data_IF_475606048703
#
_entry.id   IF_475606048703
#
_cell.length_a   1.000
_cell.length_b   1.000
_cell.length_c   1.000
_cell.angle_alpha   90.00
_cell.angle_beta   90.00
_cell.angle_gamma   90.00
#
_symmetry.space_group_name_H-M   'P 1'
#
loop_
_entity.id
_entity.type
_entity.pdbx_description
1 polymer ?
#
# COMPACT_ATOMS: atom_id res chain seq x y z
N UNK A 1 46.52 -1.62 -25.42
CA UNK A 1 46.00 -2.43 -25.56
C UNK A 1 45.79 -3.35 -24.45
N UNK A 2 45.29 -3.59 -23.88
CA UNK A 2 43.73 -3.16 -23.82
C UNK A 2 42.87 -4.00 -22.32
N UNK A 3 42.61 -2.31 -21.90
CA UNK A 3 41.83 -2.03 -20.71
C UNK A 3 40.42 -2.79 -20.53
N UNK A 4 40.15 -4.45 -20.46
CA UNK A 4 38.76 -5.05 -20.52
C UNK A 4 38.13 -4.11 -19.37
N UNK A 5 37.65 -3.20 -19.85
CA UNK A 5 36.51 -2.29 -19.00
C UNK A 5 35.33 -2.77 -18.81
N UNK A 6 35.41 -4.47 -17.84
CA UNK A 6 34.37 -5.07 -17.92
C UNK A 6 33.26 -4.02 -17.38
N UNK A 7 32.17 -3.54 -18.22
CA UNK A 7 31.44 -3.14 -17.79
C UNK A 7 30.27 -4.36 -17.42
N UNK A 8 29.97 -4.45 -16.40
CA UNK A 8 29.55 -5.03 -15.14
C UNK A 8 28.46 -4.76 -15.32
N UNK A 9 26.98 -4.76 -16.26
CA UNK A 9 25.93 -4.33 -16.23
C UNK A 9 25.09 -4.57 -15.29
N UNK A 10 25.08 -4.86 -13.99
CA UNK A 10 23.96 -4.59 -13.08
C UNK A 10 23.09 -4.41 -13.68
N UNK A 11 22.28 -4.64 -14.18
CA UNK A 11 20.70 -5.21 -14.52
C UNK A 11 20.06 -3.80 -13.16
N UNK A 12 20.17 -3.16 -12.73
CA UNK A 12 19.63 -2.38 -11.57
C UNK A 12 18.36 -1.49 -12.54
N UNK A 13 17.03 -2.04 -11.85
CA UNK A 13 15.80 -1.18 -11.97
C UNK A 13 14.77 -1.93 -12.42
N UNK A 14 14.54 -2.83 -11.52
CA UNK A 14 12.66 -2.85 -11.42
C UNK A 14 12.03 -2.42 -9.41
N UNK A 15 12.99 -1.79 -9.27
CA UNK A 15 11.92 -1.62 -7.62
C UNK A 15 10.57 -0.94 -7.57
N UNK A 16 10.84 0.08 -8.72
CA UNK A 16 9.18 1.00 -8.88
C UNK A 16 8.18 0.73 -9.21
N UNK A 17 8.06 -0.26 -10.53
CA UNK A 17 6.96 -0.71 -11.43
C UNK A 17 6.70 -1.58 -9.89
N UNK A 18 6.89 -2.55 -9.11
CA UNK A 18 6.26 -3.22 -8.59
C UNK A 18 5.28 -2.99 -7.08
N UNK A 19 6.18 -1.62 -6.81
CA UNK A 19 5.72 -0.83 -5.59
C UNK A 19 5.02 0.20 -6.43
N UNK A 20 4.53 0.80 -7.38
CA UNK A 20 3.44 0.87 -8.70
C UNK A 20 2.16 0.19 -8.41
N UNK A 21 2.85 -0.80 -9.24
CA UNK A 21 1.68 -2.13 -9.04
C UNK A 21 0.56 -2.00 -7.97
N UNK A 22 1.60 -2.62 -6.54
CA UNK A 22 1.25 -2.50 -5.58
C UNK A 22 -0.07 -1.88 -4.89
N UNK A 23 0.57 -0.21 -5.19
CA UNK A 23 -0.62 0.95 -4.40
C UNK A 23 -1.61 0.73 -5.34
N UNK A 24 -1.33 0.53 -7.12
CA UNK A 24 -2.79 0.64 -7.83
C UNK A 24 -3.99 -0.81 -7.67
N UNK A 25 -3.34 -1.99 -7.28
CA UNK A 25 -4.29 -2.74 -6.86
C UNK A 25 -4.71 -2.61 -5.38
N UNK A 26 -4.40 -1.98 -4.21
CA UNK A 26 -4.49 -1.74 -3.41
C UNK A 26 -5.61 -0.64 -3.11
N UNK A 27 -5.45 0.42 -4.05
CA UNK A 27 -6.52 1.38 -4.36
C UNK A 27 -7.79 0.62 -5.11
N UNK A 28 -7.37 -0.37 -6.18
CA UNK A 28 -8.57 -1.17 -6.57
C UNK A 28 -9.14 -1.59 -5.73
N UNK A 29 -8.69 -2.49 -4.96
CA UNK A 29 -9.03 -3.43 -3.95
C UNK A 29 -10.14 -2.14 -2.98
N UNK A 30 -9.42 -1.06 -2.58
CA UNK A 30 -10.42 -0.50 -1.29
C UNK A 30 -11.62 0.43 -2.80
N UNK A 31 -11.34 0.39 -3.68
CA UNK A 31 -12.81 0.96 -4.34
C UNK A 31 -13.72 0.21 -4.46
N UNK A 32 -13.04 -1.62 -4.82
CA UNK A 32 -13.99 -2.62 -4.82
C UNK A 32 -14.72 -2.81 -3.84
N UNK A 33 -14.19 -3.23 -2.71
CA UNK A 33 -14.57 -2.59 -0.98
C UNK A 33 -15.88 -2.01 -0.46
N UNK A 34 -15.69 -0.65 -0.74
CA UNK A 34 -16.18 0.01 -0.89
C UNK A 34 -17.33 0.14 -1.84
N UNK A 35 -17.45 -0.34 -3.15
CA UNK A 35 -18.88 -0.32 -4.16
C UNK A 35 -19.50 -1.72 -3.50
N UNK A 36 -18.68 -2.99 -3.13
CA UNK A 36 -19.46 -4.31 -2.07
C UNK A 36 -20.26 -3.36 -1.40
N UNK A 37 -19.47 -2.77 -0.30
CA UNK A 37 -20.46 -2.27 0.69
C UNK A 37 -21.69 -1.20 0.19
N UNK A 38 -21.33 -0.87 -0.44
CA UNK A 38 -22.67 -0.10 -0.97
C UNK A 38 -24.22 -1.08 -1.73
N UNK A 39 -23.63 -1.73 -2.16
CA UNK A 39 -24.53 -2.93 -2.69
C UNK A 39 -25.19 -3.72 -2.21
N UNK A 40 -24.20 -3.83 -0.83
CA UNK A 40 -25.08 -4.78 0.20
C UNK A 40 -25.27 -3.59 1.25
N UNK A 41 -25.76 -2.73 0.76
CA UNK A 41 -26.27 -1.80 1.87
C UNK A 41 -25.96 -1.61 2.99
N UNK A 42 -24.53 -2.03 3.53
CA UNK A 42 -23.73 -1.43 4.52
C UNK A 42 -23.35 0.11 4.93
N UNK A 43 -23.02 0.52 3.73
CA UNK A 43 -22.82 2.16 3.99
C UNK A 43 -23.54 2.54 2.60
N UNK A 44 -23.61 4.20 2.65
CA UNK A 44 -24.42 4.75 1.70
C UNK A 44 -23.19 5.68 1.32
N UNK A 45 -23.56 5.75 -0.33
CA UNK A 45 -22.72 6.98 -1.51
C UNK A 45 -21.20 7.06 -0.58
N UNK A 46 -20.76 8.32 -0.82
CA UNK A 46 -19.57 8.44 0.14
C UNK A 46 -19.07 7.94 1.49
N UNK A 47 -19.98 7.69 2.07
CA UNK A 47 -20.01 6.87 3.42
C UNK A 47 -18.99 6.05 3.79
N UNK A 48 -19.08 5.16 2.44
CA UNK A 48 -18.35 3.83 2.03
C UNK A 48 -16.67 4.08 2.13
N UNK A 49 -16.50 4.92 1.73
CA UNK A 49 -15.22 5.57 2.02
C UNK A 49 -14.65 6.46 3.66
N UNK A 50 -15.74 6.85 4.27
CA UNK A 50 -15.69 7.65 5.09
C UNK A 50 -14.88 7.36 6.76
N UNK A 51 -15.13 8.07 7.81
CA UNK A 51 -14.37 7.63 9.02
C UNK A 51 -15.57 6.20 9.29
N UNK A 52 -17.02 5.88 8.93
CA UNK A 52 -17.60 4.31 9.22
C UNK A 52 -17.20 3.69 7.82
N UNK A 53 -16.47 3.38 7.24
CA UNK A 53 -15.85 2.95 6.11
C UNK A 53 -15.64 1.25 6.58
N UNK A 54 -16.18 -0.20 6.40
CA UNK A 54 -15.93 -1.32 6.93
C UNK A 54 -15.26 -2.21 5.86
N UNK A 55 -15.61 -2.01 4.73
CA UNK A 55 -14.83 -2.91 3.74
C UNK A 55 -13.64 -2.19 3.23
N UNK A 56 -13.36 -0.70 3.11
CA UNK A 56 -12.36 0.28 2.72
C UNK A 56 -12.10 0.93 3.22
N UNK A 57 -10.52 1.40 3.04
CA UNK A 57 -9.80 2.09 3.79
C UNK A 57 -10.47 3.80 3.42
N UNK A 58 -10.22 4.47 4.29
CA UNK A 58 -10.76 5.82 4.44
C UNK A 58 -10.48 6.47 3.10
N UNK A 59 -10.84 7.52 2.71
CA UNK A 59 -10.35 8.07 1.50
C UNK A 59 -9.23 9.32 1.86
N UNK A 60 -8.97 9.53 3.16
CA UNK A 60 -7.97 10.30 3.55
C UNK A 60 -6.78 9.47 3.44
N UNK A 61 -6.66 8.34 3.78
CA UNK A 61 -5.79 6.99 3.70
C UNK A 61 -5.25 6.68 3.06
N UNK A 62 -6.17 6.69 2.13
CA UNK A 62 -6.33 5.85 0.51
C UNK A 62 -5.13 7.12 -0.56
N UNK A 63 -5.83 8.43 0.00
CA UNK A 63 -5.31 9.76 -0.73
C UNK A 63 -3.59 10.08 0.07
N UNK A 64 -3.36 9.68 1.13
CA UNK A 64 -2.30 9.44 2.30
C UNK A 64 -0.69 8.74 0.97
N UNK A 65 -1.31 7.10 0.99
CA UNK A 65 -1.26 6.13 0.39
C UNK A 65 -0.44 6.41 -1.05
N UNK A 66 -1.63 6.69 -1.74
CA UNK A 66 -1.23 7.38 -3.37
C UNK A 66 -0.40 8.65 -3.20
N UNK A 67 -0.32 9.69 -2.65
CA UNK A 67 0.56 10.63 -2.68
C UNK A 67 2.41 10.29 -2.14
N UNK A 68 2.46 9.59 -0.95
CA UNK A 68 3.57 9.01 -0.24
C UNK A 68 4.25 8.09 -1.91
N UNK A 69 4.06 7.37 -1.67
CA UNK A 69 4.34 6.62 -3.02
C UNK A 69 4.53 7.41 -4.30
N UNK A 70 3.66 8.51 -4.59
CA UNK A 70 3.95 9.00 -5.60
C UNK A 70 5.61 9.88 -5.14
N UNK A 71 5.55 10.86 -4.04
CA UNK A 71 6.68 10.88 -3.94
C UNK A 71 8.08 10.03 -3.67
N UNK A 72 7.98 8.44 -3.29
CA UNK A 72 8.84 7.84 -2.46
C UNK A 72 9.45 7.51 -4.04
N UNK A 73 8.75 7.45 -5.29
CA UNK A 73 9.10 7.27 -6.64
C UNK A 73 9.97 8.35 -7.70
N UNK A 74 9.05 9.63 -7.20
CA UNK A 74 9.62 11.04 -8.13
C UNK A 74 10.71 11.53 -7.48
N UNK A 75 10.69 11.80 -6.09
CA UNK A 75 11.15 12.43 -5.52
C UNK A 75 13.01 12.04 -4.99
N UNK A 76 14.04 13.47 -4.81
CA UNK A 76 14.92 12.76 -4.51
C UNK A 76 15.17 11.95 -3.14
N UNK A 77 16.55 11.11 -3.47
CA UNK A 77 17.08 10.86 -1.87
C UNK A 77 16.40 10.71 -0.34
N UNK A 78 16.61 11.72 -0.34
CA UNK A 78 16.06 12.05 1.45
C UNK A 78 14.84 12.24 1.55
N UNK A 79 13.82 12.94 0.93
CA UNK A 79 12.30 13.06 0.67
C UNK A 79 11.57 11.63 0.17
N UNK A 80 12.29 10.63 -1.46
CA UNK A 80 11.69 9.72 -1.09
C UNK A 80 11.90 8.40 -0.19
N UNK A 81 13.07 8.61 0.92
CA UNK A 81 13.11 7.60 2.31
C UNK A 81 11.87 8.09 3.25
N UNK A 82 11.82 9.56 3.27
CA UNK A 82 11.19 9.45 4.26
C UNK A 82 9.45 9.09 3.77
N UNK A 83 9.26 9.61 2.55
CA UNK A 83 7.95 9.05 1.81
C UNK A 83 7.54 7.80 2.02
N UNK A 84 8.59 7.01 1.59
CA UNK A 84 8.76 5.53 2.07
C UNK A 84 8.42 5.04 3.25
N UNK A 85 9.23 5.92 4.22
CA UNK A 85 8.96 5.28 5.81
C UNK A 85 7.57 5.37 6.20
N UNK A 86 7.00 6.61 6.16
CA UNK A 86 5.59 7.28 6.08
C UNK A 86 4.40 5.93 5.52
N UNK A 87 4.96 5.66 4.29
CA UNK A 87 3.78 4.91 3.63
C UNK A 87 3.72 3.21 4.34
N UNK A 88 5.37 2.84 4.47
CA UNK A 88 5.34 2.43 5.23
C UNK A 88 4.53 1.21 6.68
N UNK A 89 4.73 3.15 7.45
CA UNK A 89 4.22 3.09 8.63
C UNK A 89 2.46 3.05 8.21
N UNK A 90 2.12 3.84 7.57
CA UNK A 90 0.46 4.00 7.24
C UNK A 90 0.38 2.41 6.99
N UNK A 91 0.40 1.68 6.14
CA UNK A 91 0.24 0.34 5.54
C UNK A 91 0.16 -0.38 6.66
N UNK A 92 1.08 -0.38 7.84
CA UNK A 92 1.07 -1.13 9.27
C UNK A 92 0.05 -0.40 10.26
N UNK A 93 -0.23 0.59 10.30
CA UNK A 93 -1.38 1.26 10.90
C UNK A 93 -2.22 0.73 10.31
N UNK A 94 -2.72 0.62 9.22
CA UNK A 94 -3.89 0.29 8.45
C UNK A 94 -4.04 -1.33 8.51
N UNK A 95 -3.36 -2.29 8.35
CA UNK A 95 -3.08 -3.60 8.87
C UNK A 95 -3.83 -3.68 10.18
N UNK A 96 -2.96 -3.37 11.16
CA UNK A 96 -3.55 -3.69 12.73
C UNK A 96 -4.83 -2.66 12.78
N UNK A 97 -5.38 -1.57 12.46
CA UNK A 97 -6.26 -1.09 12.68
C UNK A 97 -7.58 -1.90 11.79
N UNK A 98 -7.22 -2.80 10.37
CA UNK A 98 -8.35 -3.30 10.03
C UNK A 98 -8.94 -4.67 10.98
N UNK A 99 -7.63 -4.79 11.03
CA UNK A 99 -7.62 -6.47 12.34
C UNK A 99 -8.74 -5.90 13.80
N UNK A 100 -7.66 -4.90 14.40
CA UNK A 100 -8.53 -3.99 15.48
C UNK A 100 -10.26 -3.90 15.44
N UNK A 101 -10.08 -2.78 14.06
CA UNK A 101 -11.96 -2.18 14.39
C UNK A 101 -12.69 -3.47 14.30
N UNK A 102 -12.80 -4.24 14.20
CA UNK A 102 -13.98 -5.28 13.86
C UNK A 102 -14.25 -6.02 12.99
N UNK A 103 -13.36 -6.11 11.49
CA UNK A 103 -13.69 -6.58 10.11
C UNK A 103 -13.66 -8.25 10.61
N UNK A 104 -12.79 -8.57 11.25
CA UNK A 104 -12.33 -10.39 11.17
C UNK A 104 -13.64 -10.70 12.49
N UNK A 105 -14.24 -10.10 13.23
CA UNK A 105 -15.07 -10.50 13.74
C UNK A 105 -16.65 -10.12 14.24
N UNK A 106 -17.08 -8.97 13.77
CA UNK A 106 -18.11 -8.24 14.21
C UNK A 106 -19.35 -9.38 13.70
N UNK A 107 -20.48 -9.55 14.64
CA UNK A 107 -21.61 -9.86 14.15
C UNK A 107 -22.30 -9.60 13.01
N UNK A 108 -22.94 -10.26 11.85
CA UNK A 108 -23.85 -9.43 11.05
C UNK A 108 -22.56 -9.88 9.85
N UNK A 109 -21.30 -9.99 10.08
CA UNK A 109 -20.48 -10.26 8.21
C UNK A 109 -20.94 -11.56 7.71
N UNK A 110 -20.94 -11.41 6.27
CA UNK A 110 -20.74 -12.72 5.48
C UNK A 110 -19.40 -12.99 5.78
N UNK A 111 -19.30 -14.98 5.02
CA UNK A 111 -17.80 -14.79 4.85
C UNK A 111 -17.29 -14.06 3.36
N UNK A 112 -18.02 -13.80 2.65
CA UNK A 112 -17.69 -13.05 1.70
C UNK A 112 -17.01 -11.74 2.01
N UNK A 113 -17.64 -11.01 3.26
CA UNK A 113 -16.81 -9.83 3.45
C UNK A 113 -15.65 -9.99 4.31
N UNK A 114 -15.70 -11.32 5.11
CA UNK A 114 -14.50 -11.41 5.96
C UNK A 114 -13.54 -11.64 4.64
N UNK A 115 -13.86 -12.46 3.95
CA UNK A 115 -12.43 -13.07 2.48
C UNK A 115 -12.13 -11.25 2.33
N UNK A 116 -13.14 -10.82 1.54
CA UNK A 116 -12.20 -9.30 1.26
C UNK A 116 -11.21 -8.56 2.09
N UNK A 117 -11.93 -8.51 3.29
CA UNK A 117 -11.14 -7.75 4.44
C UNK A 117 -9.42 -8.74 4.59
N UNK A 118 -9.45 -10.08 4.20
CA UNK A 118 -8.30 -10.62 4.49
C UNK A 118 -7.98 -10.21 3.37
N UNK A 119 -8.08 -10.08 2.14
CA UNK A 119 -7.29 -10.13 0.72
C UNK A 119 -6.63 -8.65 1.03
N UNK A 120 -7.53 -7.83 1.73
CA UNK A 120 -7.77 -5.80 1.48
C UNK A 120 -6.46 -5.60 2.20
N UNK A 121 -6.22 -6.57 3.73
CA UNK A 121 -5.74 -6.25 5.03
C UNK A 121 -4.12 -7.23 4.58
N UNK A 122 -4.21 -8.37 3.41
CA UNK A 122 -2.74 -9.06 3.46
C UNK A 122 -2.02 -8.20 2.20
N UNK A 123 -2.90 -7.74 1.26
CA UNK A 123 -2.46 -7.07 0.27
C UNK A 123 -1.89 -5.23 0.93
N UNK A 124 -2.03 -4.96 1.70
CA UNK A 124 -1.73 -3.79 2.42
C UNK A 124 -0.66 -4.29 3.11
N UNK A 125 -0.38 -4.92 3.77
CA UNK A 125 0.61 -5.80 4.03
C UNK A 125 1.94 -6.45 3.22
N UNK A 126 1.68 -6.54 1.98
CA UNK A 126 2.50 -6.48 1.09
C UNK A 126 3.39 -5.43 0.75
N UNK A 127 1.91 -4.39 0.04
CA UNK A 127 2.82 -3.31 0.04
C UNK A 127 3.22 -2.00 0.97
N UNK A 128 3.00 -2.75 2.19
CA UNK A 128 3.94 -2.23 3.52
C UNK A 128 5.50 -3.07 3.13
N UNK A 129 5.63 -3.88 3.31
CA UNK A 129 6.71 -4.87 3.07
C UNK A 129 7.72 -4.64 1.55
N UNK A 130 7.25 -4.32 0.73
CA UNK A 130 7.13 -3.64 -0.32
C UNK A 130 8.10 -2.22 -0.70
N UNK A 131 7.70 -1.61 0.08
CA UNK A 131 7.68 -0.25 0.39
C UNK A 131 8.92 -0.35 1.89
N UNK A 132 9.27 -0.75 2.48
CA UNK A 132 10.29 -1.14 2.93
C UNK A 132 11.36 -1.33 2.53
N UNK A 133 11.13 -2.57 2.19
CA UNK A 133 12.46 -3.24 0.83
C UNK A 133 12.96 -1.70 -0.25
N UNK A 134 12.11 -1.36 -0.38
CA UNK A 134 12.50 -0.16 -1.12
C UNK A 134 13.37 0.74 -0.73
N UNK A 135 12.90 1.36 0.83
CA UNK A 135 13.79 2.10 2.06
C UNK A 135 14.93 1.77 2.51
N UNK A 136 15.34 -0.05 2.37
CA UNK A 136 16.26 -0.24 2.64
C UNK A 136 17.30 -0.50 1.86
N UNK A 137 17.08 0.03 0.20
CA UNK A 137 17.86 -0.20 -0.58
C UNK A 137 18.03 1.24 -1.26
N UNK A 138 17.17 2.39 -0.72
CA UNK A 138 17.69 3.69 -0.66
C UNK A 138 18.70 3.88 0.51
N UNK A 139 18.99 3.05 1.37
CA UNK A 139 19.89 3.69 2.16
C UNK A 139 21.47 2.57 1.97
N UNK A 140 21.07 1.57 1.21
CA UNK A 140 22.86 0.93 1.13
C UNK A 140 23.31 1.91 -0.40
N UNK A 141 22.41 2.46 -1.13
CA UNK A 141 23.14 3.16 -2.60
C UNK A 141 23.69 4.75 -1.87
N UNK A 142 23.96 5.34 -0.48
CA UNK A 142 24.19 5.79 -0.12
C UNK A 142 25.83 6.20 0.57
N UNK A 143 26.43 5.00 0.80
CA UNK A 143 27.25 4.61 1.74
C UNK A 143 28.49 4.64 0.76
N UNK A 144 28.48 4.91 -0.69
CA UNK A 144 29.22 4.85 -1.53
C UNK A 144 29.40 6.16 -2.48
#
# INVERSE_FOLDING_TARGET
>A
METDTVASGRRQGHPPRRLIGAVVVLVALDLAGGLTAIADGINRGMGAWGPRARLAAPLPMILLQVVTAAVAVRAPRRPARAAAAVLALACLVSAVSGFFDGGLGAPGLSRRHVALQVVLVGWTGLTGVLTAAHVRRLGRAGEH
#
